data_IF_587505448047
#
_entry.id   IF_587505448047
#
_cell.length_a   1.000
_cell.length_b   1.000
_cell.length_c   1.000
_cell.angle_alpha   90.00
_cell.angle_beta   90.00
_cell.angle_gamma   90.00
#
_symmetry.space_group_name_H-M   'P 1'
#
loop_
_entity.id
_entity.type
_entity.pdbx_description
1 polymer ?
#
# COMPACT_ATOMS: atom_id res chain seq x y z
N UNK A 1 1.64 26.44 -5.61
CA UNK A 1 0.11 25.66 -5.36
C UNK A 1 0.66 24.93 -4.25
N UNK A 2 -0.04 24.92 -2.58
CA UNK A 2 0.18 24.41 -1.47
C UNK A 2 -0.43 23.43 -1.48
N UNK A 3 0.16 22.36 -0.92
CA UNK A 3 -0.35 20.64 -1.08
C UNK A 3 0.11 20.27 0.63
N UNK A 4 -0.92 20.10 1.22
CA UNK A 4 -0.66 18.99 2.77
C UNK A 4 -0.53 17.35 2.61
N UNK A 5 0.01 16.69 2.55
CA UNK A 5 0.34 15.70 2.63
C UNK A 5 0.21 14.89 3.53
N UNK A 6 -0.69 13.84 4.43
CA UNK A 6 -1.13 13.22 5.25
C UNK A 6 -0.77 11.94 5.62
N UNK A 7 0.41 11.70 6.33
CA UNK A 7 0.77 10.12 6.64
C UNK A 7 2.67 10.86 7.09
N UNK A 8 3.12 9.43 7.22
CA UNK A 8 4.58 9.89 7.47
C UNK A 8 5.65 8.36 7.21
N UNK A 9 5.07 7.33 5.99
CA UNK A 9 5.51 6.40 6.04
C UNK A 9 6.87 6.91 4.80
N UNK A 10 7.25 5.59 4.01
CA UNK A 10 7.85 5.67 2.66
C UNK A 10 7.10 6.10 1.75
N UNK A 11 5.67 5.77 1.64
CA UNK A 11 4.98 5.93 0.76
C UNK A 11 4.59 6.99 0.55
N UNK A 12 4.19 8.09 2.02
CA UNK A 12 4.24 9.60 1.79
C UNK A 12 5.39 10.32 1.59
N UNK A 13 6.66 9.71 2.00
CA UNK A 13 7.90 10.47 1.36
C UNK A 13 7.95 10.60 -0.55
N UNK A 14 7.76 9.24 -1.20
CA UNK A 14 7.92 9.01 -2.38
C UNK A 14 6.63 10.16 -3.37
N UNK A 15 5.50 10.27 -2.27
CA UNK A 15 4.23 11.30 -3.01
C UNK A 15 5.10 12.50 -2.80
N UNK A 16 5.49 12.78 -1.52
CA UNK A 16 6.23 14.34 -1.53
C UNK A 16 7.16 14.35 -2.54
N UNK A 17 8.49 13.25 -2.30
CA UNK A 17 9.34 13.58 -3.57
C UNK A 17 8.84 14.23 -4.95
N UNK A 18 7.85 13.24 -5.39
CA UNK A 18 7.11 13.16 -6.75
C UNK A 18 6.33 14.57 -6.96
N UNK A 19 5.79 15.11 -5.49
CA UNK A 19 5.11 16.21 -5.97
C UNK A 19 5.84 17.69 -5.74
N UNK A 20 6.71 17.47 -5.14
CA UNK A 20 8.27 18.34 -5.37
C UNK A 20 8.44 18.71 -6.76
N UNK A 21 8.51 17.42 -7.84
CA UNK A 21 9.05 18.06 -9.12
C UNK A 21 8.32 18.87 -9.63
N UNK A 22 6.96 18.95 -9.20
CA UNK A 22 6.18 19.77 -10.06
C UNK A 22 6.06 21.23 -9.72
N UNK A 23 6.55 22.09 -10.89
CA UNK A 23 6.50 23.70 -11.03
C UNK A 23 5.79 24.69 -10.82
N UNK A 24 3.98 23.48 -10.26
CA UNK A 24 3.02 23.99 -9.71
C UNK A 24 3.03 24.31 -8.34
N UNK A 25 3.70 22.98 -7.93
CA UNK A 25 3.62 23.06 -6.41
C UNK A 25 5.18 23.76 -5.69
N UNK A 26 4.85 25.00 -5.20
CA UNK A 26 4.95 25.73 -4.53
C UNK A 26 5.95 25.86 -2.63
N UNK A 27 4.69 25.12 -1.75
CA UNK A 27 4.87 24.48 -0.65
C UNK A 27 4.22 23.22 -0.41
N UNK A 28 4.97 22.10 0.53
CA UNK A 28 4.51 21.22 0.84
C UNK A 28 4.35 21.04 2.62
N UNK A 29 3.55 21.09 3.43
CA UNK A 29 3.17 20.12 4.44
C UNK A 29 3.37 18.70 4.59
N UNK A 30 3.82 18.31 5.52
CA UNK A 30 3.27 16.97 5.79
C UNK A 30 2.98 16.40 7.34
N UNK A 31 1.92 15.77 7.41
CA UNK A 31 1.63 15.66 9.06
C UNK A 31 1.38 13.76 9.37
N UNK A 32 1.90 13.71 10.27
CA UNK A 32 3.61 13.93 10.69
C UNK A 32 4.61 14.13 10.33
N UNK A 33 4.81 13.62 8.92
CA UNK A 33 5.87 13.95 8.05
C UNK A 33 6.84 12.48 9.40
N UNK A 34 8.35 12.51 8.69
CA UNK A 34 9.57 11.58 9.09
C UNK A 34 11.11 12.64 9.21
N UNK A 35 11.80 11.50 9.20
CA UNK A 35 13.07 12.51 9.72
C UNK A 35 13.37 12.69 8.03
N UNK A 36 13.45 12.06 6.70
CA UNK A 36 13.67 12.18 5.44
C UNK A 36 12.64 12.80 4.79
N UNK A 37 11.72 13.05 5.27
CA UNK A 37 10.48 13.98 4.70
C UNK A 37 11.00 15.23 5.41
N UNK A 38 11.38 15.59 5.80
CA UNK A 38 11.90 17.07 6.77
C UNK A 38 12.45 17.93 6.26
N UNK A 39 13.19 16.96 5.21
CA UNK A 39 14.65 18.14 4.28
C UNK A 39 14.07 18.08 2.51
N UNK A 40 12.57 17.70 2.81
CA UNK A 40 11.91 18.07 1.23
C UNK A 40 10.48 18.84 1.44
N UNK A 41 9.83 18.30 2.82
CA UNK A 41 8.46 19.31 2.85
C UNK A 41 8.83 19.91 4.77
N UNK A 42 7.66 20.87 5.38
CA UNK A 42 7.60 21.35 6.43
C UNK A 42 6.69 20.29 7.42
N UNK A 43 7.28 19.31 7.92
CA UNK A 43 6.74 18.45 8.75
C UNK A 43 5.92 19.11 9.61
N UNK A 44 4.45 18.66 9.95
CA UNK A 44 3.57 18.87 11.03
C UNK A 44 3.42 18.00 12.08
N UNK A 45 3.22 18.56 13.37
CA UNK A 45 3.07 17.41 14.64
C UNK A 45 1.50 17.09 14.51
N UNK A 46 1.03 16.84 13.84
CA UNK A 46 -0.68 16.19 13.49
C UNK A 46 -0.56 14.92 13.75
N UNK A 47 -1.07 13.27 14.30
CA UNK A 47 -1.12 12.63 14.10
C UNK A 47 -1.92 12.36 12.88
N UNK A 48 -1.81 11.53 11.71
CA UNK A 48 -2.41 11.01 10.68
C UNK A 48 -3.84 10.78 11.11
N UNK A 49 -4.34 10.26 12.07
CA UNK A 49 -5.35 10.27 12.74
C UNK A 49 -6.27 11.25 13.16
N UNK A 50 -5.80 12.33 13.78
CA UNK A 50 -6.33 13.13 14.58
C UNK A 50 -7.67 14.25 13.17
N UNK A 51 -8.24 13.97 12.80
CA UNK A 51 -9.54 14.60 12.26
C UNK A 51 -9.34 15.94 12.33
N UNK A 52 -9.84 16.19 13.32
CA UNK A 52 -10.05 17.76 14.09
C UNK A 52 -9.00 18.73 13.81
N UNK A 53 -7.64 17.91 14.41
CA UNK A 53 -6.39 18.91 14.33
C UNK A 53 -6.21 19.08 12.77
N UNK A 54 -6.50 17.85 11.62
CA UNK A 54 -5.99 18.40 10.50
C UNK A 54 -6.63 18.87 9.74
N UNK A 55 -8.70 18.67 9.98
CA UNK A 55 -9.16 19.95 9.20
C UNK A 55 -9.23 21.34 9.86
N UNK A 56 -8.70 21.67 11.05
CA UNK A 56 -8.43 22.83 11.70
C UNK A 56 -7.22 23.64 11.01
N UNK A 57 -5.68 23.02 11.02
CA UNK A 57 -4.47 22.96 10.38
C UNK A 57 -4.61 23.48 8.86
N UNK A 58 -5.63 23.05 8.19
CA UNK A 58 -6.02 22.91 6.85
C UNK A 58 -6.80 24.15 6.46
N UNK A 59 -7.41 24.42 7.51
CA UNK A 59 -8.96 26.05 7.58
C UNK A 59 -7.54 27.08 7.44
N UNK A 60 -7.05 26.93 8.58
CA UNK A 60 -5.70 28.00 8.68
C UNK A 60 -4.74 28.06 8.14
N UNK A 61 -4.40 27.33 6.98
CA UNK A 61 -3.30 27.85 5.91
C UNK A 61 -3.58 27.31 4.95
N UNK A 62 -5.12 26.84 4.65
CA UNK A 62 -5.52 27.09 2.97
C UNK A 62 -4.67 26.30 2.16
N UNK A 63 -4.31 25.00 2.05
CA UNK A 63 -3.74 24.24 1.34
C UNK A 63 -4.64 24.07 -0.18
N UNK A 64 -4.19 24.03 -1.36
CA UNK A 64 -4.86 24.36 -2.29
C UNK A 64 -4.70 22.41 -2.53
N UNK A 65 -4.51 21.85 -2.34
CA UNK A 65 -5.14 20.47 -1.60
C UNK A 65 -4.65 19.15 -0.75
N UNK A 66 -5.21 18.27 -0.12
CA UNK A 66 -5.01 17.68 0.75
C UNK A 66 -4.90 16.41 0.33
N UNK A 67 -3.79 15.80 0.29
CA UNK A 67 -3.45 14.01 -0.30
C UNK A 67 -3.41 13.28 1.62
N UNK A 68 -4.64 12.48 1.40
CA UNK A 68 -4.50 11.26 2.29
C UNK A 68 -4.22 10.14 2.08
N UNK A 69 -2.73 9.79 2.37
CA UNK A 69 -2.28 8.50 1.86
C UNK A 69 -2.05 7.50 2.81
N UNK A 70 -2.55 7.03 4.22
CA UNK A 70 -2.51 6.33 5.27
C UNK A 70 -4.09 5.71 4.72
N UNK A 71 -4.11 4.27 5.01
CA UNK A 71 -5.85 3.72 5.55
C UNK A 71 -6.20 4.00 6.62
N UNK A 72 -5.40 4.04 7.69
CA UNK A 72 -6.76 4.72 8.61
C UNK A 72 -7.17 5.95 8.84
N UNK A 73 -6.87 7.08 8.46
CA UNK A 73 -7.34 8.13 8.33
C UNK A 73 -8.51 8.09 7.20
N UNK A 74 -8.71 7.85 6.23
CA UNK A 74 -9.58 6.84 5.34
C UNK A 74 -10.77 6.30 5.57
N UNK A 75 -9.98 5.13 6.42
CA UNK A 75 -11.61 4.83 7.05
C UNK A 75 -11.81 5.17 7.90
N UNK A 76 -11.68 6.33 9.00
CA UNK A 76 -11.93 7.14 9.53
C UNK A 76 -12.85 8.48 9.12
N UNK A 77 -12.64 8.49 7.62
CA UNK A 77 -13.59 9.57 7.09
C UNK A 77 -12.63 11.09 7.44
N UNK A 78 -11.24 10.59 7.08
CA UNK A 78 -10.67 12.36 7.04
C UNK A 78 -11.08 12.82 5.81
N UNK A 79 -11.20 12.48 4.30
CA UNK A 79 -12.16 12.72 3.38
C UNK A 79 -12.82 13.84 3.71
N UNK A 80 -14.05 13.01 3.99
CA UNK A 80 -15.03 13.03 4.17
C UNK A 80 -15.38 14.76 4.86
N UNK A 81 -14.63 14.56 5.69
CA UNK A 81 -14.51 16.10 6.97
C UNK A 81 -13.71 16.99 6.24
N UNK A 82 -12.74 16.78 5.98
CA UNK A 82 -12.01 18.18 4.48
C UNK A 82 -13.19 18.14 3.69
N UNK A 83 -14.08 18.06 3.13
CA UNK A 83 -14.64 18.03 1.96
C UNK A 83 -16.28 18.69 2.65
N UNK A 84 -16.39 18.40 4.04
CA UNK A 84 -17.03 19.32 4.39
C UNK A 84 -16.71 20.42 5.05
N UNK A 85 -15.77 20.43 4.82
CA UNK A 85 -15.09 22.21 5.35
C UNK A 85 -15.02 22.20 4.13
N UNK A 86 -14.98 22.39 2.80
CA UNK A 86 -14.71 23.29 1.57
C UNK A 86 -13.34 22.86 1.15
N UNK A 87 -12.70 22.16 1.69
CA UNK A 87 -10.77 21.55 1.50
C UNK A 87 -10.87 20.73 0.33
N UNK A 88 -10.48 20.56 -0.75
CA UNK A 88 -10.39 20.11 -1.94
C UNK A 88 -9.24 18.57 -1.16
N UNK A 89 -9.96 17.51 -1.43
CA UNK A 89 -9.13 16.57 -0.81
C UNK A 89 -9.06 15.31 -1.74
N UNK A 90 -7.82 14.55 -1.69
CA UNK A 90 -7.48 13.32 -2.39
C UNK A 90 -7.57 12.16 -1.93
N UNK A 91 -8.56 10.92 -1.77
CA UNK A 91 -8.41 9.81 -1.45
C UNK A 91 -10.00 9.62 -1.57
N UNK A 92 -10.02 8.42 -1.35
CA UNK A 92 -11.93 7.72 -1.00
C UNK A 92 -12.74 8.13 0.12
N UNK A 93 -13.75 8.79 0.05
CA UNK A 93 -14.35 8.74 1.07
C UNK A 93 -14.96 7.59 1.96
N UNK A 94 -14.95 7.80 3.09
CA UNK A 94 -15.05 6.43 4.00
C UNK A 94 -16.37 5.39 3.68
N UNK A 95 -17.22 5.65 3.14
CA UNK A 95 -18.03 4.66 2.45
C UNK A 95 -17.16 4.14 1.50
N UNK A 96 -16.40 4.71 0.32
CA UNK A 96 -15.77 3.90 -0.46
C UNK A 96 -14.17 2.98 0.05
N UNK A 97 -13.94 3.93 1.34
CA UNK A 97 -12.67 3.03 1.79
C UNK A 97 -12.75 1.58 2.27
N UNK A 98 -14.08 1.32 2.08
CA UNK A 98 -14.89 0.00 3.14
C UNK A 98 -14.15 -1.14 2.33
N UNK A 99 -13.96 -0.99 0.77
CA UNK A 99 -13.40 -2.12 0.17
C UNK A 99 -12.06 -2.59 0.53
N UNK A 100 -11.41 -1.78 1.15
CA UNK A 100 -10.16 -2.15 1.81
C UNK A 100 -10.32 -2.43 3.49
N UNK A 101 -11.43 -1.86 4.32
CA UNK A 101 -11.50 -1.73 5.27
C UNK A 101 -12.87 -3.38 5.74
N UNK A 102 -13.04 -3.80 4.63
CA UNK A 102 -13.97 -4.95 5.21
C UNK A 102 -13.28 -5.88 4.12
N UNK A 103 -12.76 -6.54 4.50
CA UNK A 103 -12.69 -8.03 3.71
C UNK A 103 -13.89 -8.66 3.07
N UNK A 104 -14.96 -9.09 3.84
CA UNK A 104 -16.58 -9.91 3.43
C UNK A 104 -17.50 -8.65 2.43
N UNK A 105 -16.89 -7.45 3.17
CA UNK A 105 -17.54 -6.23 1.94
C UNK A 105 -17.08 -6.81 0.63
N UNK A 106 -15.80 -6.32 0.50
CA UNK A 106 -15.29 -7.30 -1.01
C UNK A 106 -15.29 -7.92 -1.76
N UNK A 107 -15.40 -9.07 -0.75
CA UNK A 107 -16.17 -10.44 -1.42
C UNK A 107 -17.32 -10.24 -1.91
N UNK A 108 -18.18 -9.87 -0.98
CA UNK A 108 -19.29 -10.05 -1.28
C UNK A 108 -20.03 -8.97 -2.78
N UNK A 109 -18.95 -7.73 -2.60
CA UNK A 109 -18.85 -7.08 -4.34
C UNK A 109 -18.31 -7.89 -5.28
N UNK A 110 -17.22 -8.96 -5.01
CA UNK A 110 -16.99 -9.10 -6.25
C UNK A 110 -17.45 -10.90 -6.58
N UNK A 111 -18.60 -11.14 -5.80
CA UNK A 111 -19.33 -11.74 -6.04
C UNK A 111 -20.66 -11.67 -6.93
N UNK A 112 -21.10 -10.60 -6.37
CA UNK A 112 -22.59 -9.56 -6.85
C UNK A 112 -21.88 -9.51 -8.18
N UNK A 113 -21.08 -8.89 -8.22
CA UNK A 113 -20.86 -8.60 -9.46
C UNK A 113 -19.68 -9.40 -10.70
N UNK A 114 -19.50 -10.60 -10.43
CA UNK A 114 -18.83 -11.79 -10.78
C UNK A 114 -17.30 -11.44 -11.36
N UNK A 115 -16.63 -10.82 -10.01
CA UNK A 115 -15.71 -9.96 -10.49
C UNK A 115 -14.36 -11.38 -9.72
N UNK A 116 -13.59 -11.78 -11.21
CA UNK A 116 -13.05 -13.06 -10.39
C UNK A 116 -12.16 -13.61 -9.17
N UNK A 117 -12.36 -14.04 -8.07
CA UNK A 117 -11.50 -13.95 -6.58
C UNK A 117 -11.48 -15.97 -6.39
N UNK A 118 -11.04 -15.85 -5.57
CA UNK A 118 -11.18 -16.77 -5.01
C UNK A 118 -12.57 -17.61 -3.89
N UNK A 119 -13.15 -18.44 -4.02
CA UNK A 119 -13.80 -19.02 -3.48
C UNK A 119 -14.36 -18.52 -1.99
N UNK A 120 -15.01 -18.35 -1.10
CA UNK A 120 -14.46 -17.92 0.26
C UNK A 120 -15.92 -18.07 1.10
N UNK A 121 -15.71 -18.13 2.34
CA UNK A 121 -17.10 -17.95 3.32
C UNK A 121 -16.61 -17.00 4.57
N UNK A 122 -17.27 -16.60 5.12
CA UNK A 122 -17.45 -15.85 6.32
C UNK A 122 -17.96 -16.28 7.49
N UNK A 123 -17.57 -16.00 8.57
CA UNK A 123 -17.65 -16.56 9.89
C UNK A 123 -17.69 -15.43 11.01
N UNK A 124 -18.68 -16.09 11.78
CA UNK A 124 -18.25 -14.73 13.53
C UNK A 124 -18.54 -15.53 14.55
N UNK A 125 -18.56 -16.93 14.52
CA UNK A 125 -17.98 -17.58 15.99
C UNK A 125 -16.97 -18.78 15.21
N UNK A 126 -16.33 -18.90 16.18
CA UNK A 126 -15.15 -19.90 15.84
C UNK A 126 -15.29 -21.80 15.44
N UNK A 127 -16.34 -22.12 16.58
CA UNK A 127 -17.19 -22.93 15.64
C UNK A 127 -17.54 -23.76 14.30
N UNK A 128 -18.13 -22.92 13.92
CA UNK A 128 -18.82 -22.45 12.59
C UNK A 128 -17.24 -22.58 11.66
N UNK A 129 -16.48 -21.64 11.43
CA UNK A 129 -15.57 -21.81 11.07
C UNK A 129 -14.20 -23.00 11.06
N UNK A 130 -13.96 -23.55 12.07
CA UNK A 130 -13.47 -25.00 12.70
C UNK A 130 -14.60 -26.11 11.81
N UNK A 131 -15.59 -25.91 11.77
CA UNK A 131 -16.23 -26.95 11.01
C UNK A 131 -16.16 -26.66 9.40
N UNK A 132 -16.01 -25.32 9.25
CA UNK A 132 -15.55 -25.95 7.08
C UNK A 132 -14.47 -25.35 7.24
N UNK A 133 -13.70 -25.52 7.93
CA UNK A 133 -12.21 -26.15 7.83
C UNK A 133 -12.17 -27.46 7.60
N UNK A 134 -12.19 -27.96 8.84
CA UNK A 134 -12.63 -29.88 8.82
C UNK A 134 -13.40 -30.29 7.49
N UNK A 135 -14.49 -29.33 6.90
CA UNK A 135 -14.84 -30.05 5.94
C UNK A 135 -14.39 -29.52 4.49
N UNK A 136 -13.64 -28.99 4.48
CA UNK A 136 -12.52 -28.21 2.95
C UNK A 136 -11.59 -28.46 3.06
N UNK A 137 -10.54 -29.38 4.06
CA UNK A 137 -9.35 -29.35 4.30
C UNK A 137 -8.03 -28.36 4.58
N UNK A 138 -6.94 -28.43 4.29
CA UNK A 138 -6.18 -27.55 3.65
C UNK A 138 -5.09 -28.01 2.46
N UNK A 139 -4.74 -26.85 1.92
CA UNK A 139 -4.48 -25.61 2.28
C UNK A 139 -5.70 -24.89 1.88
N UNK A 140 -5.84 -23.71 3.04
CA UNK A 140 -6.53 -22.84 3.15
C UNK A 140 -6.40 -21.36 3.39
N UNK A 141 -6.89 -20.29 3.21
CA UNK A 141 -6.59 -18.93 3.75
C UNK A 141 -7.33 -18.32 4.64
N UNK A 142 -7.00 -17.97 6.17
CA UNK A 142 -7.92 -17.00 7.18
C UNK A 142 -7.38 -15.77 7.11
N UNK A 143 -8.29 -14.95 6.66
CA UNK A 143 -8.04 -13.63 6.95
C UNK A 143 -8.83 -12.72 8.16
N UNK A 144 -8.59 -12.34 9.00
CA UNK A 144 -9.32 -10.91 9.37
C UNK A 144 -10.31 -10.28 9.02
N UNK A 145 -11.42 -9.66 8.92
CA UNK A 145 -12.38 -8.80 8.47
C UNK A 145 -11.78 -7.81 8.03
N UNK A 146 -11.24 -7.38 9.12
CA UNK A 146 -11.15 -5.43 9.21
C UNK A 146 -9.56 -5.32 8.91
N UNK A 147 -9.14 -3.68 8.86
CA UNK A 147 -7.75 -3.37 8.78
C UNK A 147 -6.96 -4.03 9.86
N UNK A 148 -5.85 -4.76 9.77
CA UNK A 148 -5.38 -5.60 10.96
C UNK A 148 -3.56 -5.28 9.94
N UNK A 149 -3.11 -4.30 9.18
CA UNK A 149 -1.79 -3.64 8.98
C UNK A 149 -1.36 -5.04 8.42
N UNK A 150 -1.47 -5.77 7.40
CA UNK A 150 -0.84 -6.99 6.49
C UNK A 150 -0.63 -8.35 7.42
N UNK A 151 -0.80 -8.00 8.80
CA UNK A 151 -0.96 -9.46 9.59
C UNK A 151 -1.99 -10.33 10.29
N UNK A 152 -3.17 -9.71 9.54
CA UNK A 152 -4.44 -10.45 9.70
C UNK A 152 -4.87 -11.30 8.53
N UNK A 153 -4.27 -12.20 7.83
CA UNK A 153 -3.63 -12.80 6.78
C UNK A 153 -2.82 -14.39 7.15
N UNK A 154 -3.33 -15.38 7.33
CA UNK A 154 -2.49 -16.65 7.70
C UNK A 154 -3.31 -17.78 6.52
N UNK A 155 -1.91 -17.61 5.64
CA UNK A 155 -1.92 -19.11 4.81
C UNK A 155 -1.69 -20.17 5.50
N UNK A 156 -2.34 -21.67 5.60
CA UNK A 156 -2.33 -22.40 6.41
C UNK A 156 -2.52 -23.61 5.41
N UNK A 157 -1.30 -24.20 5.43
CA UNK A 157 -1.05 -25.29 5.04
C UNK A 157 -1.59 -26.47 5.46
N UNK A 158 -1.92 -26.85 6.71
CA UNK A 158 -2.49 -27.60 7.25
C UNK A 158 -3.80 -27.08 8.35
N UNK A 159 -4.99 -28.31 8.78
CA UNK A 159 -5.93 -27.68 9.28
C UNK A 159 -5.66 -27.16 10.70
N UNK A 160 -4.39 -27.71 11.74
CA UNK A 160 -4.17 -27.13 12.54
C UNK A 160 -3.70 -26.19 12.56
N UNK A 161 -3.10 -25.14 11.69
CA UNK A 161 -2.68 -23.69 11.58
C UNK A 161 -4.08 -23.08 10.77
N UNK A 162 -4.83 -23.29 10.33
CA UNK A 162 -6.14 -22.53 10.31
C UNK A 162 -6.99 -22.86 11.33
N UNK A 163 -7.39 -23.78 12.22
CA UNK A 163 -7.95 -23.64 13.26
C UNK A 163 -7.55 -23.05 14.10
N UNK A 164 -5.84 -22.45 14.41
CA UNK A 164 -4.92 -21.78 15.02
C UNK A 164 -5.52 -19.92 14.82
N UNK A 165 -5.16 -20.06 13.55
CA UNK A 165 -5.70 -18.35 12.95
C UNK A 165 -6.91 -18.28 12.93
N UNK A 166 -7.99 -19.02 13.02
CA UNK A 166 -9.52 -19.10 13.35
C UNK A 166 -9.25 -18.51 15.08
N UNK A 167 -9.25 -19.18 15.64
CA UNK A 167 -9.58 -18.93 17.36
C UNK A 167 -8.70 -17.76 18.01
N UNK A 168 -7.38 -17.59 17.13
CA UNK A 168 -6.35 -15.96 17.29
C UNK A 168 -7.19 -15.05 16.84
N UNK A 169 -7.49 -15.12 15.70
CA UNK A 169 -8.82 -13.91 15.61
C UNK A 169 -9.80 -13.48 16.32
N UNK A 170 -10.67 -14.80 15.89
CA UNK A 170 -11.93 -14.55 16.93
C UNK A 170 -12.18 -14.16 18.30
N UNK A 171 -11.58 -15.77 19.24
CA UNK A 171 -11.37 -15.76 20.27
C UNK A 171 -10.11 -15.60 21.28
N UNK A 172 -9.55 -15.02 20.82
CA UNK A 172 -7.67 -14.57 21.68
C UNK A 172 -8.29 -12.85 20.90
N UNK A 173 -9.27 -12.50 20.56
CA UNK A 173 -9.06 -10.94 19.95
C UNK A 173 -8.11 -9.94 19.38
N UNK A 174 -6.98 -11.16 19.02
CA UNK A 174 -5.65 -10.50 18.50
C UNK A 174 -5.47 -9.72 17.40
N UNK A 175 -7.12 -8.98 16.37
CA UNK A 175 -6.88 -8.17 15.84
C UNK A 175 -8.24 -7.34 16.36
N UNK A 176 -8.04 -7.12 17.56
CA UNK A 176 -9.18 -6.10 18.39
C UNK A 176 -10.73 -6.23 17.31
N UNK A 177 -11.34 -5.29 17.38
CA UNK A 177 -12.67 -5.71 15.94
C UNK A 177 -12.31 -6.12 15.21
N UNK A 178 -11.30 -6.05 14.25
CA UNK A 178 -11.14 -6.31 12.95
C UNK A 178 -11.11 -8.08 13.06
N UNK A 179 -10.67 -8.41 14.20
CA UNK A 179 -10.79 -10.21 14.44
C UNK A 179 -12.45 -10.89 14.56
N UNK A 180 -13.15 -9.20 14.82
CA UNK A 180 -14.77 -10.46 14.82
C UNK A 180 -15.18 -11.38 14.20
N UNK A 181 -15.16 -10.53 13.00
CA UNK A 181 -14.92 -12.23 11.70
C UNK A 181 -13.79 -12.32 11.27
N UNK A 182 -14.34 -13.70 10.61
CA UNK A 182 -12.93 -14.02 9.53
C UNK A 182 -13.48 -14.06 8.34
N UNK A 183 -12.91 -13.87 7.10
CA UNK A 183 -12.88 -14.53 5.99
C UNK A 183 -12.11 -15.77 5.84
N UNK A 184 -12.56 -16.72 5.14
CA UNK A 184 -11.79 -18.05 5.00
C UNK A 184 -11.97 -18.28 3.10
N UNK A 185 -11.06 -18.23 2.33
CA UNK A 185 -11.00 -18.12 1.22
C UNK A 185 -9.94 -19.73 0.85
N UNK A 186 -10.33 -20.13 -0.51
CA UNK A 186 -9.63 -20.94 -1.42
C UNK A 186 -8.37 -20.52 -1.09
N UNK A 187 -7.47 -21.37 -1.61
CA UNK A 187 -5.87 -21.31 -1.84
C UNK A 187 -5.57 -21.10 -3.48
N UNK A 188 -5.22 -20.41 -3.60
CA UNK A 188 -4.74 -20.43 -5.13
C UNK A 188 -3.68 -20.10 -4.97
N UNK A 189 -3.04 -20.56 -6.41
CA UNK A 189 -1.53 -20.66 -6.53
C UNK A 189 -0.99 -19.83 -8.12
N UNK A 190 -0.18 -19.05 -8.23
CA UNK A 190 0.24 -18.45 -8.97
C UNK A 190 1.51 -17.64 -8.44
N UNK A 191 2.09 -16.66 -9.27
CA UNK A 191 2.79 -15.32 -9.08
C UNK A 191 1.75 -14.64 -8.42
N UNK A 192 2.05 -13.10 -7.91
CA UNK A 192 0.99 -12.53 -6.92
C UNK A 192 1.86 -11.08 -8.01
N UNK A 193 0.72 -10.05 -8.03
CA UNK A 193 0.91 -8.91 -8.93
C UNK A 193 0.17 -7.96 -8.32
N UNK A 194 0.33 -7.05 -8.16
CA UNK A 194 0.03 -5.14 -7.60
C UNK A 194 -0.12 -4.53 -8.40
N UNK A 195 -1.28 -4.51 -8.75
CA UNK A 195 -1.55 -3.00 -10.19
C UNK A 195 -2.22 -1.94 -9.16
N UNK A 196 -1.96 -0.66 -9.59
CA UNK A 196 -2.53 0.47 -8.54
C UNK A 196 -3.24 1.27 -9.92
N UNK A 197 -4.49 1.68 -9.64
CA UNK A 197 -5.21 2.85 -10.29
C UNK A 197 -5.54 3.92 -10.06
N UNK A 198 -5.45 5.26 -10.72
CA UNK A 198 -6.29 6.38 -10.31
C UNK A 198 -7.28 6.09 -10.48
N UNK A 199 -8.53 6.49 -9.93
CA UNK A 199 -9.51 5.99 -10.26
C UNK A 199 -10.92 7.57 -9.51
N UNK A 200 -11.10 8.42 -10.43
CA UNK A 200 -12.29 9.59 -10.18
C UNK A 200 -13.54 9.13 -10.11
N UNK A 201 -13.73 8.21 -9.79
CA UNK A 201 -15.66 7.34 -9.50
C UNK A 201 -16.14 6.87 -10.34
N UNK A 202 -15.27 7.17 -11.62
CA UNK A 202 -16.26 6.80 -13.16
C UNK A 202 -15.29 5.81 -14.14
N UNK A 203 -13.88 6.50 -14.42
CA UNK A 203 -13.23 6.19 -14.88
C UNK A 203 -11.58 5.99 -14.24
N UNK A 204 -10.91 4.94 -14.97
CA UNK A 204 -10.08 4.16 -14.12
C UNK A 204 -8.62 4.62 -15.25
N UNK A 205 -7.14 5.00 -14.56
CA UNK A 205 -5.52 4.74 -15.36
C UNK A 205 -4.87 3.89 -14.28
N UNK A 206 -4.70 2.54 -14.94
CA UNK A 206 -3.89 1.73 -14.50
C UNK A 206 -2.17 2.84 -14.58
N UNK A 207 -1.67 1.88 -13.28
CA UNK A 207 0.01 2.35 -13.23
C UNK A 207 0.81 1.61 -13.99
N UNK A 208 2.16 1.32 -14.41
CA UNK A 208 2.64 0.32 -14.12
C UNK A 208 2.72 -1.00 -13.21
N UNK A 209 2.75 -2.23 -13.37
CA UNK A 209 2.33 -2.98 -12.63
C UNK A 209 4.04 -3.60 -12.04
N UNK A 210 3.56 -3.71 -10.31
CA UNK A 210 4.69 -3.89 -9.50
C UNK A 210 4.52 -5.36 -9.16
N UNK A 211 5.26 -6.01 -8.40
CA UNK A 211 6.12 -6.69 -7.43
C UNK A 211 6.00 -6.87 -5.89
N UNK A 212 5.17 -6.97 -5.13
CA UNK A 212 6.52 -6.83 -4.01
C UNK A 212 6.52 -7.94 -2.99
N UNK A 213 7.19 -8.55 -1.71
CA UNK A 213 8.16 -9.22 -1.23
C UNK A 213 7.62 -9.35 0.31
N UNK A 214 6.62 -10.21 0.42
CA UNK A 214 5.50 -9.86 1.98
C UNK A 214 6.46 -10.65 3.03
N UNK A 215 6.87 -11.52 2.62
CA UNK A 215 7.66 -12.48 3.58
C UNK A 215 9.29 -11.76 4.16
N UNK A 216 9.20 -11.78 5.49
CA UNK A 216 10.31 -10.93 6.01
C UNK A 216 11.58 -11.73 5.66
N UNK A 217 11.82 -12.98 5.19
CA UNK A 217 13.50 -13.56 5.05
C UNK A 217 13.18 -13.92 3.29
N UNK A 218 14.66 -14.30 3.34
CA UNK A 218 15.38 -14.74 1.25
C UNK A 218 14.45 -15.87 1.60
N UNK A 219 13.80 -16.11 -0.05
CA UNK A 219 13.40 -17.55 -0.21
C UNK A 219 11.89 -17.25 0.22
N UNK A 220 11.28 -16.05 0.43
CA UNK A 220 10.02 -16.57 1.22
C UNK A 220 9.49 -16.89 2.27
N UNK A 221 10.84 -17.00 2.98
CA UNK A 221 10.43 -17.12 4.56
C UNK A 221 9.93 -16.17 5.61
N UNK A 222 9.53 -16.75 6.84
CA UNK A 222 9.39 -16.11 8.01
C UNK A 222 7.96 -15.25 8.03
N UNK A 223 7.62 -14.78 8.89
CA UNK A 223 6.25 -13.95 8.96
C UNK A 223 6.26 -13.48 8.08
N UNK A 224 4.73 -12.84 7.50
CA UNK A 224 3.98 -11.96 6.74
C UNK A 224 4.35 -10.45 7.06
N UNK A 225 4.58 -9.63 6.24
CA UNK A 225 5.27 -8.23 6.81
C UNK A 225 4.26 -7.37 6.30
N UNK A 226 4.68 -5.66 6.17
CA UNK A 226 3.85 -5.00 5.27
C UNK A 226 4.59 -4.82 3.99
N UNK A 227 5.75 -6.10 3.42
CA UNK A 227 6.28 -5.88 2.24
C UNK A 227 7.93 -5.23 2.34
N UNK A 228 8.74 -6.38 1.99
CA UNK A 228 10.17 -6.30 2.09
C UNK A 228 11.19 -5.65 1.09
N UNK A 229 10.67 -5.29 -0.03
CA UNK A 229 10.98 -4.86 -1.11
C UNK A 229 9.56 -4.69 -2.41
N UNK A 230 9.49 -4.02 -3.54
CA UNK A 230 9.16 -3.87 -4.58
C UNK A 230 9.51 -3.70 -5.94
N UNK A 231 9.50 -4.09 -6.67
CA UNK A 231 9.94 -3.80 -8.26
C UNK A 231 8.37 -3.66 -9.41
N UNK A 232 8.83 -2.22 -10.27
CA UNK A 232 8.11 -2.47 -11.40
C UNK A 232 8.67 -2.55 -12.63
N UNK A 233 8.19 -2.68 -13.90
CA UNK A 233 7.16 -3.86 -14.04
C UNK A 233 7.28 -5.03 -13.52
N UNK A 234 6.12 -5.75 -12.80
CA UNK A 234 6.06 -7.38 -12.79
C UNK A 234 6.50 -8.18 -14.14
N UNK A 235 7.52 -9.07 -13.92
CA UNK A 235 8.12 -9.84 -15.24
C UNK A 235 6.51 -10.46 -15.69
N UNK A 236 5.89 -10.52 -15.00
CA UNK A 236 4.68 -11.82 -14.69
C UNK A 236 2.78 -11.31 -15.76
N UNK A 237 3.26 -10.02 -15.70
CA UNK A 237 2.07 -9.25 -15.74
C UNK A 237 2.43 -8.60 -17.84
N UNK A 238 1.78 -9.54 -18.83
CA UNK A 238 1.64 -9.10 -19.72
C UNK A 238 1.12 -8.47 -20.65
N UNK A 239 0.62 -7.71 -21.21
CA UNK A 239 0.12 -6.77 -22.12
C UNK A 239 -1.49 -7.91 -22.26
N UNK A 240 -1.83 -8.84 -22.69
CA UNK A 240 -2.73 -9.85 -22.69
C UNK A 240 -3.51 -10.38 -21.59
N UNK A 241 -2.67 -10.56 -20.30
CA UNK A 241 -3.05 -10.84 -19.27
C UNK A 241 -4.06 -9.17 -18.01
N UNK A 242 -2.84 -7.55 -18.93
CA UNK A 242 -3.52 -6.69 -17.99
C UNK A 242 -4.79 -6.54 -19.29
N UNK A 243 -4.86 -6.64 -20.63
CA UNK A 243 -6.22 -6.55 -21.30
C UNK A 243 -7.14 -7.21 -20.37
N UNK A 244 -7.09 -8.21 -20.08
CA UNK A 244 -7.87 -9.46 -19.39
C UNK A 244 -8.09 -8.45 -17.97
N UNK A 245 -7.36 -8.22 -17.02
CA UNK A 245 -8.18 -7.27 -16.07
C UNK A 245 -8.46 -6.31 -16.02
N UNK A 246 -8.19 -5.57 -16.93
CA UNK A 246 -9.26 -4.47 -17.64
C UNK A 246 -10.62 -4.30 -17.55
N UNK A 247 -10.95 -5.87 -18.52
CA UNK A 247 -12.31 -5.79 -18.51
C UNK A 247 -13.15 -7.22 -18.07
N UNK A 248 -12.26 -7.88 -16.95
CA UNK A 248 -12.74 -8.70 -16.07
C UNK A 248 -12.78 -8.32 -14.55
N UNK A 249 -11.93 -7.23 -13.94
CA UNK A 249 -11.72 -6.37 -12.69
C UNK A 249 -11.60 -5.11 -12.48
N UNK A 250 -11.14 -4.36 -13.58
CA UNK A 250 -10.39 -3.31 -13.02
C UNK A 250 -12.28 -2.49 -13.27
N UNK A 251 -12.28 -2.49 -14.36
CA UNK A 251 -13.84 -1.83 -14.92
C UNK A 251 -14.71 -2.28 -14.21
N UNK A 252 -15.09 -3.45 -13.88
CA UNK A 252 -16.35 -4.31 -13.11
C UNK A 252 -16.65 -3.72 -11.92
N UNK A 253 -14.80 -3.67 -11.08
CA UNK A 253 -14.71 -3.01 -9.61
C UNK A 253 -14.63 -1.42 -9.31
N UNK A 254 -14.46 -0.82 -10.20
CA UNK A 254 -15.68 0.63 -10.18
C UNK A 254 -16.76 1.24 -10.57
N UNK A 255 -17.06 0.60 -11.64
CA UNK A 255 -18.55 0.44 -11.96
C UNK A 255 -19.52 -0.41 -10.84
N UNK A 256 -19.26 -1.56 -10.39
CA UNK A 256 -19.77 -2.05 -8.75
C UNK A 256 -19.56 -0.95 -7.88
N UNK A 257 -18.38 -0.26 -7.30
CA UNK A 257 -18.57 0.69 -6.30
C UNK A 257 -19.73 1.64 -6.70
N UNK A 258 -19.85 2.18 -7.95
CA UNK A 258 -20.68 3.65 -8.45
C UNK A 258 -22.13 3.04 -8.23
N UNK A 259 -22.54 1.88 -8.52
CA UNK A 259 -23.85 1.03 -8.54
C UNK A 259 -24.37 0.94 -7.03
N UNK A 260 -23.27 0.46 -5.86
CA UNK A 260 -23.37 0.42 -4.68
C UNK A 260 -23.83 1.99 -3.60
N UNK A 261 -23.68 2.85 -4.66
CA UNK A 261 -23.41 4.40 -3.74
C UNK A 261 -22.30 4.76 -3.47
N UNK A 262 -21.58 3.94 -3.25
CA UNK A 262 -19.91 4.37 -3.12
C UNK A 262 -19.13 4.32 -4.18
N UNK A 263 -19.11 5.36 -5.08
CA UNK A 263 -18.34 6.66 -5.74
C UNK A 263 -16.81 6.23 -5.58
N UNK A 264 -16.16 5.39 -6.34
CA UNK A 264 -14.49 5.45 -5.28
C UNK A 264 -13.55 6.73 -6.28
N UNK A 265 -12.99 7.26 -5.54
CA UNK A 265 -11.90 8.44 -5.79
C UNK A 265 -10.45 8.46 -5.02
N UNK A 266 -9.59 8.38 -6.09
CA UNK A 266 -8.42 8.07 -5.19
C UNK A 266 -7.47 7.05 -6.57
N UNK A 267 -6.65 6.24 -5.60
CA UNK A 267 -5.27 5.12 -5.87
C UNK A 267 -6.28 4.15 -5.22
N UNK A 268 -6.78 2.70 -6.40
CA UNK A 268 -7.12 1.99 -6.22
C UNK A 268 -6.30 0.66 -6.21
N UNK A 269 -5.64 0.05 -5.23
CA UNK A 269 -4.91 -0.73 -5.78
C UNK A 269 -5.38 -2.22 -5.41
N UNK A 270 -5.23 -3.42 -6.89
CA UNK A 270 -5.52 -4.40 -6.86
C UNK A 270 -4.56 -5.48 -6.46
N UNK A 271 -4.22 -6.60 -5.58
CA UNK A 271 -3.97 -7.75 -5.72
C UNK A 271 -3.79 -8.64 -6.22
N UNK A 272 -3.75 -9.04 -6.98
CA UNK A 272 -3.67 -10.07 -8.26
C UNK A 272 -3.16 -11.41 -8.00
N UNK A 273 -3.49 -12.88 -7.78
CA UNK A 273 -2.88 -14.19 -8.24
C UNK A 273 -2.92 -14.39 -9.55
N UNK A 274 -2.05 -14.06 -10.59
CA UNK A 274 -2.13 -15.00 -11.91
C UNK A 274 -2.38 -16.51 -11.67
N UNK A 275 -3.52 -17.21 -11.73
CA UNK A 275 -2.87 -18.42 -11.65
C UNK A 275 -3.79 -18.91 -13.00
N UNK A 276 -3.54 -20.46 -13.15
CA UNK A 276 -3.48 -21.18 -14.33
C UNK A 276 -5.38 -21.07 -14.78
N UNK A 277 -6.12 -21.00 -14.11
CA UNK A 277 -7.76 -20.15 -14.38
C UNK A 277 -7.62 -18.89 -14.78
N UNK A 278 -6.91 -17.96 -15.18
CA UNK A 278 -6.75 -16.26 -15.36
C UNK A 278 -6.31 -15.49 -14.20
N UNK A 279 -6.70 -14.05 -13.85
CA UNK A 279 -6.18 -13.44 -12.96
C UNK A 279 -7.57 -13.39 -12.28
N UNK A 280 -6.80 -13.42 -10.44
CA UNK A 280 -7.89 -13.18 -9.59
C UNK A 280 -7.68 -11.93 -8.68
N UNK A 281 -8.84 -12.08 -8.00
CA UNK A 281 -8.46 -10.98 -7.15
C UNK A 281 -8.52 -11.29 -5.52
N UNK A 282 -7.15 -11.05 -4.91
CA UNK A 282 -6.84 -11.57 -3.61
C UNK A 282 -7.01 -10.39 -2.45
N UNK A 283 -7.03 -8.98 -2.99
CA UNK A 283 -7.17 -8.41 -1.88
C UNK A 283 -7.50 -6.80 -2.70
N UNK A 284 -8.11 -5.77 -1.99
CA UNK A 284 -8.03 -4.72 -2.39
C UNK A 284 -7.59 -3.30 -1.05
N UNK A 285 -6.81 -2.16 -1.70
CA UNK A 285 -6.28 -1.71 -0.65
C UNK A 285 -6.90 -0.02 -1.42
N UNK A 286 -7.62 0.59 -0.81
CA UNK A 286 -8.07 2.21 -1.14
C UNK A 286 -7.18 3.45 -1.06
N UNK A 287 -5.69 2.60 -0.75
CA UNK A 287 -4.56 3.59 -1.58
C UNK A 287 -3.41 3.22 -1.78
N UNK A 288 -2.85 4.31 -2.28
CA UNK A 288 -1.22 3.60 -2.46
C UNK A 288 -0.59 2.40 -1.35
N UNK A 289 -0.19 1.56 -2.26
CA UNK A 289 0.84 0.64 -1.89
C UNK A 289 2.32 1.29 -1.46
N UNK A 290 2.66 0.57 -0.10
CA UNK A 290 3.90 0.51 0.50
C UNK A 290 4.41 -1.02 0.88
N UNK A 291 5.58 -1.12 -0.29
CA UNK A 291 6.46 -0.22 -1.28
C UNK A 291 6.48 0.07 -2.54
N UNK A 292 5.33 -0.50 -2.73
CA UNK A 292 5.17 -0.25 -4.32
C UNK A 292 5.38 0.91 -4.90
N UNK A 293 4.49 2.03 -4.11
CA UNK A 293 4.53 3.30 -4.55
C UNK A 293 5.97 3.85 -4.91
N UNK A 294 7.12 3.58 -4.04
CA UNK A 294 8.17 4.06 -4.22
C UNK A 294 9.01 3.26 -5.47
N UNK A 295 8.93 2.34 -5.47
CA UNK A 295 9.20 1.57 -7.40
C UNK A 295 8.25 2.19 -8.53
N UNK A 296 6.98 2.27 -8.54
CA UNK A 296 6.21 3.10 -9.32
C UNK A 296 6.32 4.43 -9.64
N UNK A 297 6.24 5.29 -8.70
CA UNK A 297 6.08 6.76 -8.76
C UNK A 297 7.54 7.45 -9.18
N UNK A 298 8.52 6.11 -8.93
CA UNK A 298 9.80 6.70 -9.54
C UNK A 298 9.78 6.68 -10.89
N UNK A 299 9.39 5.92 -11.63
CA UNK A 299 8.84 5.36 -12.88
C UNK A 299 7.61 6.68 -13.85
N UNK A 300 7.10 7.38 -13.11
CA UNK A 300 6.34 8.61 -13.45
C UNK A 300 6.83 9.88 -14.30
N UNK A 301 6.35 10.12 -15.19
CA UNK A 301 6.90 10.95 -15.85
C UNK A 301 5.75 12.41 -15.77
N UNK A 302 4.37 12.27 -15.51
CA UNK A 302 3.18 12.93 -15.51
C UNK A 302 3.53 13.76 -14.54
N UNK A 303 3.15 14.94 -14.13
CA UNK A 303 2.85 15.80 -13.26
C UNK A 303 1.97 15.36 -12.37
N UNK A 304 2.35 14.36 -11.20
CA UNK A 304 1.17 13.98 -9.78
C UNK A 304 0.27 15.09 -9.45
N UNK A 305 0.77 16.49 -8.81
CA UNK A 305 -0.59 17.32 -8.48
C UNK A 305 -1.88 17.78 -9.91
N UNK A 306 -1.10 17.26 -11.06
CA UNK A 306 -2.10 17.66 -12.18
C UNK A 306 -3.27 16.01 -12.16
N UNK A 307 -2.54 14.77 -12.22
CA UNK A 307 -3.06 13.77 -12.04
C UNK A 307 -3.78 14.06 -10.77
N UNK A 308 -3.75 14.15 -9.75
CA UNK A 308 -4.64 14.43 -8.38
C UNK A 308 -5.73 15.43 -8.65
N UNK A 309 -5.42 16.35 -9.44
CA UNK A 309 -6.52 17.62 -9.67
C UNK A 309 -7.65 16.78 -10.76
N UNK A 310 -7.25 16.14 -11.32
CA UNK A 310 -8.22 15.42 -12.62
C UNK A 310 -9.03 14.30 -12.11
N UNK A 311 -8.52 13.75 -10.96
CA UNK A 311 -9.00 12.69 -9.88
C UNK A 311 -10.13 13.22 -9.11
N UNK A 312 -10.01 14.27 -8.46
CA UNK A 312 -10.76 15.20 -7.65
C UNK A 312 -11.92 15.71 -8.56
N UNK A 313 -11.90 15.99 -10.12
CA UNK A 313 -12.46 16.98 -10.53
C UNK A 313 -13.04 16.19 -11.44
N UNK A 314 -13.18 14.71 -11.70
CA UNK A 314 -13.85 13.81 -12.43
C UNK A 314 -13.26 13.98 -13.64
N UNK A 315 -12.04 14.34 -14.25
CA UNK A 315 -11.21 14.43 -15.22
C UNK A 315 -10.28 13.67 -15.83
N UNK A 316 -10.35 12.15 -15.49
CA UNK A 316 -9.11 11.35 -15.26
C UNK A 316 -9.30 11.23 -16.86
N UNK A 317 -10.38 10.68 -18.10
CA UNK A 317 -10.27 10.55 -19.06
C UNK A 317 -9.76 11.44 -19.67
N UNK A 318 -9.14 12.82 -19.49
CA UNK A 318 -9.15 13.92 -20.05
C UNK A 318 -7.12 13.82 -20.43
N UNK A 319 -6.88 13.27 -19.16
CA UNK A 319 -5.36 13.62 -18.67
C UNK A 319 -4.36 12.52 -19.35
N UNK A 320 -3.43 12.52 -19.82
CA UNK A 320 -2.45 11.81 -20.43
C UNK A 320 -1.48 11.15 -19.33
N UNK A 321 -1.44 10.20 -19.02
CA UNK A 321 -0.45 9.72 -17.85
C UNK A 321 0.57 8.81 -18.92
N UNK A 322 1.91 9.61 -18.59
CA UNK A 322 3.07 9.05 -19.14
C UNK A 322 3.71 8.56 -17.47
N UNK A 323 4.51 7.33 -18.61
CA UNK A 323 5.76 6.62 -16.98
C UNK A 323 6.88 6.47 -18.29
N UNK A 324 7.86 6.78 -17.90
CA UNK A 324 9.48 6.25 -18.26
C UNK A 324 9.34 4.75 -18.41
N UNK A 325 10.38 4.65 -19.77
CA UNK A 325 10.65 3.15 -20.42
C UNK A 325 11.72 2.43 -19.64
N UNK A 326 11.35 2.53 -17.95
CA UNK A 326 12.28 1.61 -17.61
C UNK A 326 11.67 0.90 -16.23
N UNK A 327 12.38 0.43 -15.72
CA UNK A 327 12.55 -0.61 -14.28
C UNK A 327 12.91 0.14 -13.04
N UNK A 328 12.12 -0.34 -12.09
CA UNK A 328 12.37 0.32 -10.75
C UNK A 328 12.33 -1.06 -9.89
N UNK A 329 13.47 -0.37 -8.81
CA UNK A 329 13.62 -1.79 -8.11
C UNK A 329 13.67 -1.00 -6.35
N UNK A 330 12.82 -1.28 -5.56
CA UNK A 330 12.82 -0.44 -3.69
C UNK A 330 13.25 -2.02 -2.89
N UNK A 331 14.21 -1.81 -2.65
CA UNK A 331 14.59 -2.72 -0.95
C UNK A 331 14.00 -2.19 0.24
N UNK A 332 13.48 -2.34 1.43
CA UNK A 332 13.19 -2.35 2.27
C UNK A 332 14.34 -2.28 3.51
N UNK A 333 14.86 -1.67 4.11
CA UNK A 333 15.82 -2.32 5.09
C UNK A 333 14.82 -2.01 6.78
N UNK A 334 15.03 -2.69 7.62
CA UNK A 334 14.26 -3.09 8.15
C UNK A 334 14.87 -3.14 9.89
N UNK A 335 14.35 -2.47 10.84
CA UNK A 335 14.94 -2.21 12.56
C UNK A 335 14.61 -4.41 12.50
N UNK A 336 16.25 -4.96 12.95
CA UNK A 336 16.10 -6.21 13.85
C UNK A 336 14.98 -6.47 14.36
N UNK A 337 14.70 -7.80 13.99
CA UNK A 337 13.39 -8.21 14.43
C UNK A 337 11.69 -8.04 13.90
N UNK A 338 11.84 -6.91 13.28
CA UNK A 338 10.48 -7.07 12.39
C UNK A 338 10.12 -8.11 11.53
N UNK A 339 8.72 -8.17 11.51
CA UNK A 339 7.72 -7.54 11.77
C UNK A 339 6.57 -7.66 13.62
N UNK A 340 7.94 -8.53 14.10
CA UNK A 340 7.81 -8.70 15.80
C UNK A 340 8.56 -7.20 16.68
N UNK A 341 8.35 -7.65 17.93
CA UNK A 341 9.30 -6.29 18.46
C UNK A 341 10.70 -6.27 18.18
N UNK A 342 10.70 -5.18 17.80
CA UNK A 342 12.35 -4.22 17.25
C UNK A 342 12.51 -2.88 18.63
N UNK A 343 14.15 -3.08 18.03
CA UNK A 343 14.14 -1.20 19.02
C UNK A 343 14.03 -0.52 18.52
N UNK A 344 14.27 0.95 18.50
CA UNK A 344 14.42 2.29 17.63
C UNK A 344 15.27 2.61 18.21
N UNK A 345 15.53 3.79 17.43
CA UNK A 345 16.87 5.00 18.26
C UNK A 345 17.96 4.83 17.52
N UNK A 346 18.55 3.70 16.87
CA UNK A 346 19.69 3.46 16.64
C UNK A 346 19.76 4.63 15.08
N UNK A 347 21.11 5.19 15.33
CA UNK A 347 21.56 5.63 14.59
C UNK A 347 21.92 5.07 13.18
N UNK A 348 21.42 6.25 11.53
CA UNK A 348 21.90 5.49 10.64
C UNK A 348 22.75 6.55 10.24
N UNK A 349 23.28 5.70 9.85
CA UNK A 349 24.73 6.57 8.45
C UNK A 349 24.96 5.60 7.25
N UNK A 350 26.03 6.56 6.60
CA UNK A 350 26.21 5.78 5.07
C UNK A 350 25.02 6.78 4.04
N UNK A 351 24.22 7.61 4.72
CA UNK A 351 23.36 8.10 3.57
C UNK A 351 23.93 8.84 2.34
N UNK A 352 24.85 9.68 2.67
CA UNK A 352 25.57 10.76 2.00
C UNK A 352 26.97 9.82 0.88
N UNK A 353 26.78 8.14 1.27
CA UNK A 353 27.68 7.44 0.31
C UNK A 353 26.51 6.96 -1.33
N UNK A 354 25.69 7.35 -0.69
CA UNK A 354 24.54 6.39 -1.98
C UNK A 354 24.49 7.30 -3.41
N UNK A 355 24.39 6.80 -4.64
CA UNK A 355 25.14 7.19 -5.46
C UNK A 355 23.97 6.96 -6.62
N UNK A 356 23.34 5.56 -6.75
CA UNK A 356 22.42 5.68 -7.73
C UNK A 356 20.94 5.27 -7.58
N UNK A 357 20.82 5.56 -6.48
CA UNK A 357 19.58 4.91 -5.38
C UNK A 357 18.87 6.78 -5.24
N UNK A 358 17.23 6.58 -5.00
CA UNK A 358 17.13 7.74 -4.05
C UNK A 358 16.74 6.67 -2.97
N UNK A 359 16.46 7.18 -1.13
CA UNK A 359 16.52 6.72 -0.12
C UNK A 359 14.95 7.27 0.17
N UNK A 360 13.91 6.99 -0.14
CA UNK A 360 12.85 6.88 0.81
C UNK A 360 12.79 6.81 2.45
N UNK A 361 12.55 7.44 3.48
CA UNK A 361 12.45 7.14 4.36
C UNK A 361 11.01 6.58 5.06
N UNK A 362 11.04 5.70 5.66
CA UNK A 362 9.53 5.07 6.80
C UNK A 362 9.59 5.58 8.06
N UNK A 363 10.29 4.61 8.94
CA UNK A 363 10.35 4.92 10.06
C UNK A 363 11.46 5.44 10.59
N UNK A 364 11.81 6.71 10.65
CA UNK A 364 13.27 7.42 11.08
C UNK A 364 12.70 8.59 11.49
N UNK A 365 13.21 9.06 12.28
CA UNK A 365 13.07 10.41 12.81
C UNK A 365 14.72 11.08 13.38
N UNK A 366 14.61 12.35 13.66
CA UNK A 366 15.54 13.46 13.95
C UNK A 366 15.79 13.39 15.61
N UNK A 367 16.93 13.34 16.40
CA UNK A 367 17.00 13.16 17.54
C UNK A 367 18.67 13.65 17.79
N UNK A 368 18.48 14.29 18.94
CA UNK A 368 19.88 15.28 18.92
C UNK A 368 20.69 15.56 17.65
N UNK A 369 20.16 16.03 16.65
CA UNK A 369 20.76 16.32 15.49
C UNK A 369 21.35 15.08 14.41
N UNK A 370 20.63 14.20 15.13
CA UNK A 370 21.15 12.44 14.13
C UNK A 370 19.79 12.14 13.58
N UNK A 371 19.99 11.78 12.67
CA UNK A 371 19.02 10.47 11.92
C UNK A 371 19.02 9.17 12.91
N UNK A 372 17.86 8.61 13.11
CA UNK A 372 17.92 7.66 13.81
C UNK A 372 16.55 6.53 13.44
N UNK A 373 16.44 5.72 13.52
CA UNK A 373 15.75 4.56 13.17
C UNK A 373 14.25 4.59 14.33
N UNK A 374 12.88 4.64 13.75
CA UNK A 374 11.77 5.13 14.70
C UNK A 374 10.43 4.29 14.22
N UNK A 375 10.80 3.20 13.52
CA UNK A 375 10.24 2.34 12.83
C UNK A 375 10.40 0.74 12.55
N UNK A 376 9.57 0.23 12.19
CA UNK A 376 10.08 -1.85 11.90
C UNK A 376 10.28 -1.53 10.19
N UNK A 377 9.84 -0.79 9.55
CA UNK A 377 10.58 -0.26 8.23
C UNK A 377 10.88 0.95 8.58
N UNK A 378 12.67 1.19 7.95
CA UNK A 378 12.79 2.21 8.20
C UNK A 378 12.66 2.58 6.98
N UNK A 379 13.55 2.47 5.96
CA UNK A 379 14.15 2.88 4.45
C UNK A 379 13.58 1.89 3.41
N UNK A 380 13.46 2.44 2.34
CA UNK A 380 13.42 2.27 0.78
C UNK A 380 14.58 2.79 -0.01
N UNK A 381 15.22 1.76 -0.15
CA UNK A 381 16.15 2.32 -1.11
C UNK A 381 16.13 2.17 -2.56
N UNK A 382 15.68 3.35 -3.24
CA UNK A 382 15.17 2.69 -4.30
C UNK A 382 15.87 3.74 -6.24
N UNK A 383 16.22 2.63 -6.80
CA UNK A 383 17.19 3.09 -7.97
C UNK A 383 16.22 2.56 -9.05
N UNK A 384 16.29 3.29 -10.28
CA UNK A 384 15.75 2.98 -11.98
C UNK A 384 16.71 3.14 -12.61
N UNK A 385 16.60 2.25 -13.78
CA UNK A 385 17.98 1.58 -14.71
C UNK A 385 16.91 1.22 -16.05
N UNK A 386 17.33 1.18 -17.44
CA UNK A 386 16.87 0.70 -18.30
C UNK A 386 16.28 -0.85 -18.04
N UNK A 387 16.86 -1.13 -17.34
CA UNK A 387 16.51 -2.87 -17.21
C UNK A 387 16.31 -3.34 -15.68
N UNK A 388 15.41 -4.17 -15.25
CA UNK A 388 14.73 -4.55 -13.80
C UNK A 388 16.25 -5.24 -13.29
N UNK A 389 17.20 -5.64 -14.10
CA UNK A 389 18.55 -6.32 -13.46
C UNK A 389 19.09 -4.85 -13.04
N UNK A 390 19.38 -4.31 -14.13
CA UNK A 390 20.19 -3.30 -13.59
C UNK A 390 19.52 -2.01 -12.20
N UNK A 391 18.58 -2.37 -12.43
CA UNK A 391 17.91 -1.17 -10.98
C UNK A 391 18.35 -2.40 -9.92
N UNK A 392 18.00 -3.22 -9.90
CA UNK A 392 18.31 -4.59 -8.59
C UNK A 392 19.49 -4.42 -8.33
N UNK A 393 20.59 -4.37 -8.82
CA UNK A 393 22.11 -4.35 -9.05
C UNK A 393 22.58 -2.85 -8.03
N UNK A 394 21.65 -1.85 -8.62
CA UNK A 394 22.08 -0.51 -8.25
C UNK A 394 21.50 -0.75 -7.30
N UNK A 395 19.77 -0.67 -6.41
CA UNK A 395 19.74 -0.44 -5.36
C UNK A 395 20.75 -1.78 -4.42
N UNK A 396 20.78 -3.12 -4.37
CA UNK A 396 21.63 -3.10 -3.48
C UNK A 396 22.72 -2.87 -3.67
N UNK A 397 23.63 -2.31 -4.35
CA UNK A 397 24.90 -1.47 -4.66
C UNK A 397 25.24 -0.44 -3.39
N UNK A 398 23.50 0.34 -3.67
CA UNK A 398 23.53 1.56 -2.25
C UNK A 398 23.26 0.82 -0.56
N UNK A 399 22.18 -0.28 -0.47
CA UNK A 399 21.97 -0.57 0.78
C UNK A 399 22.99 -1.07 1.37
N UNK A 400 24.33 -1.57 1.02
CA UNK A 400 25.44 -1.89 1.10
C UNK A 400 26.18 -0.58 2.19
N UNK A 401 25.68 0.46 1.49
CA UNK A 401 26.55 1.76 2.56
C UNK A 401 25.27 2.32 3.29
N UNK A 402 25.01 1.87 3.40
CA UNK A 402 23.94 2.17 4.47
C UNK A 402 23.35 1.43 5.88
N UNK A 403 24.20 1.75 7.02
CA UNK A 403 24.39 0.98 8.09
C UNK A 403 23.45 1.77 9.10
N UNK A 404 22.98 0.78 10.01
CA UNK A 404 22.15 0.94 11.57
C UNK A 404 22.31 -0.43 12.29
N UNK A 405 22.49 -0.26 13.46
CA UNK A 405 22.45 -1.56 14.32
C UNK A 405 21.02 -2.72 14.24
N UNK A 406 21.86 -3.73 13.71
CA UNK A 406 20.95 -4.52 13.68
C UNK A 406 19.77 -4.61 12.25
N UNK A 407 20.36 -4.14 11.33
CA UNK A 407 19.38 -3.59 10.13
C UNK A 407 19.36 -4.83 9.45
N UNK A 408 18.17 -5.20 8.95
CA UNK A 408 17.56 -6.11 8.21
C UNK A 408 16.80 -6.03 6.99
N UNK A 409 17.32 -6.66 5.91
CA UNK A 409 16.63 -6.45 4.59
C UNK A 409 17.23 -8.03 3.79
N UNK A 410 16.15 -7.90 2.75
CA UNK A 410 15.94 -9.63 2.11
C UNK A 410 17.32 -8.95 1.14
N UNK A 411 17.86 -9.93 0.79
CA UNK A 411 18.71 -10.11 -0.38
C UNK A 411 18.27 -10.43 -2.16
N UNK A 412 17.16 -10.86 -2.11
CA UNK A 412 16.41 -11.46 -3.02
C UNK A 412 15.51 -10.71 -3.78
N UNK A 413 15.41 -9.79 -3.30
CA UNK A 413 13.94 -8.74 -4.10
C UNK A 413 14.23 -8.86 -5.87
N UNK A 414 13.44 -9.00 -6.26
CA UNK A 414 13.23 -8.87 -7.49
C UNK A 414 14.23 -9.59 -8.35
N UNK A 415 14.49 -11.08 -7.85
CA UNK A 415 15.54 -12.40 -8.29
C UNK A 415 14.53 -13.05 -8.75
N UNK A 416 12.89 -13.41 -8.33
CA UNK A 416 12.76 -14.62 -8.95
C UNK A 416 11.23 -13.89 -10.04
#
# INVERSE_FOLDING_TARGET
MKVLVIGGGGREHAIVHTLKKSPKVDHIWCAPGNGGIAAEAECVAIKATDIDGMVAFAKEHKPDLVMVAPDDPLALGMVDALEAAGIRAFGPRKNAAIIEGSKSFAKDLMQKYNIPTAGYAVFENSADAIEYIKKNGAPIVVKADGLALGKGVTVAMTEEEAIEAVKDAIDGGAFGGAGARVVIEEFLTGPEVSVLAFVDGKHLKTMPSAQDHKRAYDHDEGPNTGGMGAFSPSRFYTDDIAAECMETIFKPTVAAMEKEGRPFKGVLYFGLMLTPKGPRVIEYNARFGDPETQAVLSRLDTDLFDIFNAVIDEKLEDIDIKWADNAACCVCMASGGYPKAYEKGKEITGLDDVTDSFVFHAGTAVKDGRLVTNGGRVLGVTATAPTLDEAIRKAYADVKKIHFDKVHYRTDIGVK
#
